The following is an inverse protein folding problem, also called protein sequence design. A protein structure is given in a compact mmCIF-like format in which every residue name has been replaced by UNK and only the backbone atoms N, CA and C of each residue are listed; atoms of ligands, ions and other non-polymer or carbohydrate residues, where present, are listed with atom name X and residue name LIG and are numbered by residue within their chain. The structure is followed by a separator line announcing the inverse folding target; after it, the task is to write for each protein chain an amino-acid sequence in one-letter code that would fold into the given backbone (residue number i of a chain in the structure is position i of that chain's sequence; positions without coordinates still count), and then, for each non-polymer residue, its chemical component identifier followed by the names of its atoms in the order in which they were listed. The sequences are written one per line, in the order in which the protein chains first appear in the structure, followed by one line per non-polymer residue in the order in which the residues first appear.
data_IF_877023790570
#
_entry.id   IF_877023790570
#
_cell.length_a   1.000
_cell.length_b   1.000
_cell.length_c   1.000
_cell.angle_alpha   90.00
_cell.angle_beta   90.00
_cell.angle_gamma   90.00
#
_symmetry.space_group_name_H-M   'P 1'
#
loop_
_entity.id
_entity.type
_entity.pdbx_description
1 polymer ?
#
# COMPACT_ATOMS: atom_id res chain seq x y z
N UNK A 1 -4.74 22.96 -5.53
CA UNK A 1 -5.35 21.52 -4.95
C UNK A 1 -6.08 21.58 -4.16
N UNK A 2 -6.69 22.66 -3.11
CA UNK A 2 -7.44 22.15 -2.28
C UNK A 2 -8.30 21.41 -2.43
N UNK A 3 -9.44 20.10 -1.39
CA UNK A 3 -10.47 19.76 -1.78
C UNK A 3 -10.62 18.73 -2.61
N UNK A 4 -9.63 18.71 -3.19
CA UNK A 4 -8.90 17.18 -3.83
C UNK A 4 -8.89 15.78 -3.24
N UNK A 5 -9.71 14.61 -3.12
CA UNK A 5 -9.45 13.52 -2.41
C UNK A 5 -8.97 13.09 -3.24
N UNK A 6 -7.78 12.06 -3.68
CA UNK A 6 -7.27 11.19 -4.78
C UNK A 6 -6.74 9.50 -3.84
N UNK A 7 -7.44 8.74 -4.26
CA UNK A 7 -6.96 7.34 -3.71
C UNK A 7 -6.15 6.69 -4.76
N UNK A 8 -4.86 5.94 -4.50
CA UNK A 8 -4.02 5.33 -5.40
C UNK A 8 -4.34 3.54 -5.22
N UNK A 9 -3.72 3.00 -6.03
CA UNK A 9 -3.99 1.60 -5.95
C UNK A 9 -2.14 1.33 -6.31
N UNK A 10 -1.51 0.55 -5.05
CA UNK A 10 -0.12 0.44 -4.91
C UNK A 10 0.18 -0.72 -5.21
N UNK A 11 1.00 -1.30 -5.87
CA UNK A 11 1.71 -2.58 -5.46
C UNK A 11 3.12 -2.09 -5.29
N UNK A 12 2.88 -3.67 -4.07
CA UNK A 12 4.12 -4.00 -2.88
C UNK A 12 4.89 -5.43 -3.48
N UNK A 13 6.07 -5.22 -3.41
CA UNK A 13 6.55 -6.50 -3.55
C UNK A 13 7.39 -6.68 -2.08
N UNK A 14 6.42 -7.75 -1.77
CA UNK A 14 7.01 -8.20 0.02
C UNK A 14 7.83 -9.33 0.45
N UNK A 15 8.86 -9.08 1.52
CA UNK A 15 9.06 -10.36 1.82
C UNK A 15 8.18 -10.95 2.72
N UNK A 16 7.04 -11.82 2.69
CA UNK A 16 6.25 -12.42 4.02
C UNK A 16 6.54 -13.66 4.30
N UNK A 17 6.22 -14.19 5.96
CA UNK A 17 6.15 -15.26 6.28
C UNK A 17 4.75 -15.46 6.69
N UNK A 18 4.46 -17.01 6.16
CA UNK A 18 3.23 -17.26 6.15
C UNK A 18 2.89 -18.31 7.61
N UNK A 19 1.76 -18.90 7.79
CA UNK A 19 1.55 -19.67 8.63
C UNK A 19 2.30 -21.25 8.81
N UNK A 20 2.31 -21.66 7.26
CA UNK A 20 2.80 -22.92 6.65
C UNK A 20 4.73 -22.87 7.14
N UNK A 21 5.34 -21.67 8.22
CA UNK A 21 6.59 -21.93 7.99
C UNK A 21 7.35 -21.44 7.07
N UNK A 22 6.86 -21.23 6.09
CA UNK A 22 7.69 -21.21 4.36
C UNK A 22 7.75 -19.03 4.45
N UNK A 23 8.53 -18.89 4.52
CA UNK A 23 9.59 -17.63 3.72
C UNK A 23 8.98 -17.13 2.32
N UNK A 24 8.69 -16.05 2.23
CA UNK A 24 8.28 -15.79 0.62
C UNK A 24 9.09 -14.97 -0.15
N UNK A 25 9.98 -14.69 -0.83
CA UNK A 25 10.95 -13.40 -0.82
C UNK A 25 10.50 -12.59 -2.04
N UNK A 26 9.54 -12.52 -2.58
CA UNK A 26 8.61 -12.28 -3.56
C UNK A 26 6.99 -12.23 -3.54
N UNK A 27 6.55 -11.73 -2.56
CA UNK A 27 5.11 -11.15 -2.62
C UNK A 27 4.87 -10.37 -3.22
N UNK A 28 3.76 -10.58 -4.06
CA UNK A 28 3.31 -9.26 -4.70
C UNK A 28 1.86 -9.41 -4.05
N UNK A 29 1.50 -7.99 -3.95
CA UNK A 29 0.24 -7.67 -3.27
C UNK A 29 -0.37 -6.40 -3.22
N UNK A 30 -1.78 -6.14 -4.17
CA UNK A 30 -1.95 -4.52 -3.87
C UNK A 30 -2.79 -3.86 -2.90
N UNK A 31 -2.48 -3.11 -2.68
CA UNK A 31 -3.03 -1.79 -1.65
C UNK A 31 -3.69 -0.73 -2.57
N UNK A 32 -4.97 -0.54 -1.67
CA UNK A 32 -5.56 1.25 -1.68
C UNK A 32 -5.55 2.01 -0.51
N UNK A 33 -5.03 3.17 -1.07
CA UNK A 33 -5.06 4.19 0.03
C UNK A 33 -4.57 5.72 -0.41
N UNK A 34 -5.02 6.89 0.01
CA UNK A 34 -4.53 8.02 -0.27
C UNK A 34 -3.15 8.42 -0.47
N UNK A 35 -2.54 7.82 0.47
CA UNK A 35 -0.69 7.58 0.50
C UNK A 35 -0.65 6.32 0.69
N UNK A 36 0.71 6.03 0.79
CA UNK A 36 1.83 5.05 0.80
C UNK A 36 1.31 4.05 2.28
N UNK A 37 1.77 5.20 3.34
CA UNK A 37 0.94 4.48 4.73
C UNK A 37 -0.66 3.77 4.63
N UNK A 38 -1.86 4.38 4.24
CA UNK A 38 -3.15 3.75 4.32
C UNK A 38 -3.16 3.16 3.56
N UNK A 39 -2.50 3.00 2.42
CA UNK A 39 -2.34 1.61 1.36
C UNK A 39 -1.39 0.51 2.39
N UNK A 40 -0.02 0.78 2.88
CA UNK A 40 0.14 -0.73 3.98
C UNK A 40 -0.83 -0.71 4.57
N UNK A 41 -1.17 -0.39 5.36
CA UNK A 41 -2.26 -0.46 6.37
C UNK A 41 -3.23 -1.36 5.78
N UNK A 42 -3.89 -1.63 4.50
CA UNK A 42 -4.67 -2.11 3.84
C UNK A 42 -4.45 -3.69 3.33
N UNK A 43 -3.00 -3.74 2.74
CA UNK A 43 -2.16 -4.68 3.01
C UNK A 43 -1.84 -5.48 4.11
N UNK A 44 -1.63 -4.78 4.93
CA UNK A 44 -1.46 -5.08 6.28
C UNK A 44 -2.79 -6.29 6.55
N UNK A 45 -3.71 -5.65 6.76
CA UNK A 45 -4.74 -6.13 7.51
C UNK A 45 -5.37 -7.44 6.42
N UNK A 46 -5.00 -7.73 4.99
CA UNK A 46 -5.45 -8.58 3.81
C UNK A 46 -3.99 -9.55 4.28
N UNK A 47 -3.16 -9.26 4.77
CA UNK A 47 -2.18 -10.58 4.74
C UNK A 47 -2.21 -10.95 6.12
N UNK A 48 -2.29 -10.36 7.46
CA UNK A 48 -3.55 -10.62 8.41
C UNK A 48 -4.53 -12.26 8.72
N UNK A 49 -5.18 -11.53 7.69
CA UNK A 49 -6.34 -12.29 7.59
C UNK A 49 -5.56 -14.01 6.72
N UNK A 50 -4.96 -13.79 6.12
CA UNK A 50 -4.42 -14.82 5.64
C UNK A 50 -2.99 -15.12 6.70
N UNK A 51 -3.23 -14.92 7.72
CA UNK A 51 -1.70 -15.19 9.00
C UNK A 51 -0.63 -15.32 8.51
N UNK A 52 -0.20 -13.91 7.14
CA UNK A 52 1.23 -13.54 6.75
C UNK A 52 1.64 -12.79 7.24
N UNK A 53 2.89 -12.76 7.45
CA UNK A 53 3.55 -11.62 8.23
C UNK A 53 4.23 -10.81 7.20
N UNK A 54 4.42 -9.85 7.19
CA UNK A 54 5.52 -8.92 6.83
C UNK A 54 6.74 -8.87 7.62
N UNK A 55 7.65 -8.92 6.68
CA UNK A 55 8.90 -8.98 7.27
C UNK A 55 9.98 -7.89 6.67
N UNK A 56 9.57 -7.50 4.99
CA UNK A 56 10.25 -6.46 4.47
C UNK A 56 9.46 -5.74 3.24
N UNK A 57 9.66 -4.62 3.22
CA UNK A 57 9.01 -3.90 2.08
C UNK A 57 10.17 -3.88 0.76
N UNK A 58 10.25 -4.71 -0.30
CA UNK A 58 11.17 -4.75 -0.94
C UNK A 58 10.95 -3.65 -2.33
N UNK A 59 10.23 -3.07 -2.93
CA UNK A 59 9.58 -2.05 -3.46
C UNK A 59 7.69 -2.32 -3.16
N UNK A 60 7.80 -0.85 -3.64
CA UNK A 60 6.43 -0.46 -3.77
C UNK A 60 6.23 1.12 -5.18
N UNK A 61 5.10 0.70 -5.51
CA UNK A 61 5.33 1.84 -6.50
C UNK A 61 3.62 1.87 -6.58
N UNK A 62 2.68 3.03 -7.05
CA UNK A 62 1.29 3.22 -7.56
C UNK A 62 1.41 2.83 -9.04
N UNK A 63 0.29 2.28 -9.10
CA UNK A 63 -0.24 1.51 -10.37
C UNK A 63 -0.96 2.51 -11.23
N UNK A 64 -1.84 2.95 -10.50
CA UNK A 64 -2.80 3.58 -11.24
C UNK A 64 -4.07 4.80 -9.74
N UNK A 65 -4.72 5.71 -10.58
CA UNK A 65 -5.88 6.56 -9.39
C UNK A 65 -6.54 4.94 -9.30
N UNK A 66 -6.82 5.04 -8.11
CA UNK A 66 -8.65 4.58 -7.89
C UNK A 66 -9.61 5.17 -7.90
N UNK A 67 -9.61 6.16 -7.29
CA UNK A 67 -10.39 6.83 -6.88
C UNK A 67 -9.98 8.35 -7.37
N UNK A 68 -10.60 9.70 -7.82
CA UNK A 68 -10.37 11.04 -7.44
C UNK A 68 -11.99 11.43 -7.01
N UNK A 69 -11.93 12.43 -5.93
CA UNK A 69 -13.18 13.30 -5.88
C UNK A 69 -12.90 14.48 -5.03
N UNK A 70 -13.65 15.20 -5.68
CA UNK A 70 -13.74 16.67 -5.31
C UNK A 70 -15.11 17.43 -4.79
N UNK A 71 -15.20 17.44 -3.42
CA UNK A 71 -16.24 17.00 -2.82
C UNK A 71 -17.59 16.06 -3.32
N UNK A 72 -18.25 16.02 -4.15
CA UNK A 72 -19.35 14.94 -4.57
C UNK A 72 -19.04 14.67 -6.19
N UNK A 73 -18.46 15.22 -6.86
CA UNK A 73 -17.67 15.18 -8.20
C UNK A 73 -16.77 13.87 -8.59
N UNK A 74 -16.99 13.22 -8.50
CA UNK A 74 -16.05 12.33 -9.20
C UNK A 74 -15.01 12.72 -10.60
N UNK A 75 -13.60 12.76 -10.47
CA UNK A 75 -12.83 13.07 -11.27
C UNK A 75 -12.19 12.11 -12.23
N UNK A 76 -11.63 12.19 -13.33
CA UNK A 76 -11.14 11.30 -14.19
C UNK A 76 -9.56 11.91 -14.28
N UNK A 77 -8.76 11.21 -13.27
CA UNK A 77 -7.54 11.71 -13.28
C UNK A 77 -6.28 10.44 -13.72
N UNK A 78 -5.06 11.18 -13.92
CA UNK A 78 -4.57 9.77 -14.43
C UNK A 78 -3.16 9.93 -13.77
N UNK A 79 -2.12 8.81 -13.49
CA UNK A 79 -1.09 8.58 -12.30
C UNK A 79 -0.11 9.84 -13.09
N UNK A 80 -0.05 9.97 -14.06
CA UNK A 80 1.28 10.90 -14.25
C UNK A 80 0.91 12.37 -13.76
N UNK A 81 -0.40 12.80 -13.40
CA UNK A 81 -0.51 14.09 -13.47
C UNK A 81 -1.00 14.01 -11.50
N UNK A 82 -0.86 13.42 -10.77
CA UNK A 82 -1.12 13.33 -9.67
C UNK A 82 -0.08 11.88 -8.82
N UNK A 83 0.92 12.26 -9.17
CA UNK A 83 2.14 11.15 -8.34
C UNK A 83 2.12 11.25 -6.82
N UNK A 84 1.69 10.16 -5.90
CA UNK A 84 1.34 10.08 -4.92
C UNK A 84 3.20 10.14 -4.16
N UNK A 85 3.45 10.58 -2.71
CA UNK A 85 4.71 10.60 -2.65
C UNK A 85 4.54 9.12 -1.77
N UNK A 86 6.24 8.73 -2.47
CA UNK A 86 6.85 7.19 -2.13
C UNK A 86 7.68 7.61 -1.04
N UNK A 87 7.72 6.98 0.53
CA UNK A 87 9.08 7.42 1.51
C UNK A 87 10.37 6.94 0.55
N UNK A 88 11.37 7.03 0.77
CA UNK A 88 12.55 6.81 0.51
C UNK A 88 12.66 4.99 1.25
N UNK A 89 12.99 5.38 2.44
CA UNK A 89 13.02 4.32 3.54
C UNK A 89 11.79 3.56 3.72
N UNK A 90 10.81 2.24 2.90
CA UNK A 90 9.97 1.65 3.06
C UNK A 90 10.12 1.35 4.17
N UNK A 91 10.84 0.42 4.54
CA UNK A 91 10.90 -0.38 6.44
C UNK A 91 11.01 0.73 7.37
N UNK A 92 10.80 2.01 7.26
CA UNK A 92 10.60 2.75 8.33
C UNK A 92 9.17 2.44 8.96
N UNK A 93 8.09 2.35 7.59
CA UNK A 93 6.49 2.55 7.79
C UNK A 93 5.79 0.98 8.10
N UNK A 94 6.74 -0.17 8.07
CA UNK A 94 6.78 -1.35 9.13
C UNK A 94 7.08 -0.67 10.75
N UNK A 95 7.83 0.04 10.81
CA UNK A 95 7.41 0.24 12.51
C UNK A 95 6.24 0.38 13.07
N UNK A 96 5.02 1.05 12.40
CA UNK A 96 3.99 2.13 12.44
C UNK A 96 3.13 0.44 12.82
N UNK A 97 3.31 -0.58 12.00
CA UNK A 97 2.68 -1.51 11.86
C UNK A 97 2.26 -2.67 13.31
N UNK A 98 1.41 -3.54 13.67
CA UNK A 98 1.22 -3.98 15.18
C UNK A 98 1.72 -4.99 14.50
N UNK A 99 3.28 -5.47 15.00
CA UNK A 99 3.77 -6.79 15.10
C UNK A 99 2.80 -8.25 15.41
N UNK A 100 2.70 -8.91 14.47
CA UNK A 100 1.88 -10.19 15.04
C UNK A 100 2.65 -11.09 16.04
N UNK A 101 1.28 -10.57 16.73
CA UNK A 101 1.37 -11.97 18.17
C UNK A 101 0.66 -13.72 17.52
#
# INVERSE_FOLDING_TARGET
MEGITIGYDFRFNLVVHKRNGKTYKRHIVTGIGINFSSALWDVYFKLKKRKSEILSITSAEPIRVAFAFKGEESLRLKLSECLPVIPEDLDKALKHLPKQS
#
